data_IF_552188435906
#
_entry.id   IF_552188435906
#
_cell.length_a   1.000
_cell.length_b   1.000
_cell.length_c   1.000
_cell.angle_alpha   90.00
_cell.angle_beta   90.00
_cell.angle_gamma   90.00
#
_symmetry.space_group_name_H-M   'P 1'
#
loop_
_entity.id
_entity.type
_entity.pdbx_description
1 polymer ?
#
# COMPACT_ATOMS: atom_id res chain seq x y z
N UNK A 1 -16.78 -31.28 -9.18
CA UNK A 1 -16.37 -29.82 -9.20
C UNK A 1 -16.97 -28.49 -9.03
N UNK A 2 -16.20 -27.20 -8.16
CA UNK A 2 -16.60 -26.66 -7.52
C UNK A 2 -16.50 -25.58 -8.89
N UNK A 3 -17.61 -24.25 -9.19
CA UNK A 3 -18.09 -23.75 -10.17
C UNK A 3 -17.60 -21.99 -9.35
N UNK A 4 -16.90 -21.24 -10.03
CA UNK A 4 -16.74 -19.66 -9.64
C UNK A 4 -18.04 -19.49 -10.58
N UNK A 5 -18.77 -18.32 -10.49
CA UNK A 5 -19.27 -17.16 -10.86
C UNK A 5 -18.90 -15.84 -10.73
N UNK A 6 -18.16 -15.26 -12.42
CA UNK A 6 -17.95 -14.04 -12.36
C UNK A 6 -18.64 -13.05 -13.04
N UNK A 7 -18.85 -11.99 -12.07
CA UNK A 7 -19.04 -10.64 -13.37
C UNK A 7 -17.86 -9.83 -13.21
N UNK A 8 -17.49 -9.63 -15.28
CA UNK A 8 -16.31 -8.54 -15.20
C UNK A 8 -16.97 -7.38 -15.62
N UNK A 9 -15.97 -6.13 -15.51
CA UNK A 9 -15.85 -4.83 -15.19
C UNK A 9 -17.25 -3.88 -16.53
N UNK A 10 -17.05 -5.18 -17.43
CA UNK A 10 -18.36 -4.82 -18.86
C UNK A 10 -19.71 -5.30 -18.41
N UNK A 11 -19.75 -6.16 -17.43
CA UNK A 11 -20.93 -7.17 -17.18
C UNK A 11 -21.11 -8.06 -18.04
N UNK A 12 -20.21 -8.69 -18.78
CA UNK A 12 -19.90 -9.97 -18.79
C UNK A 12 -20.12 -11.21 -17.81
N UNK A 13 -20.56 -11.74 -17.80
CA UNK A 13 -20.47 -13.43 -16.84
C UNK A 13 -19.66 -14.90 -17.15
N UNK A 14 -18.84 -14.80 -16.61
CA UNK A 14 -18.12 -15.72 -16.94
C UNK A 14 -18.05 -16.87 -15.75
N UNK A 15 -17.97 -18.31 -15.93
CA UNK A 15 -17.83 -19.39 -15.10
C UNK A 15 -16.85 -20.37 -15.06
N UNK A 16 -16.11 -19.96 -14.07
CA UNK A 16 -14.40 -20.48 -13.89
C UNK A 16 -14.53 -22.08 -12.87
N UNK A 17 -14.20 -23.22 -13.75
CA UNK A 17 -14.48 -23.94 -13.15
C UNK A 17 -12.79 -24.37 -11.44
N UNK A 18 -12.92 -24.58 -10.51
CA UNK A 18 -11.99 -24.72 -9.64
C UNK A 18 -11.91 -26.12 -8.90
N UNK A 19 -10.80 -26.47 -9.07
CA UNK A 19 -10.91 -28.29 -8.24
C UNK A 19 -10.88 -27.86 -6.86
N UNK A 20 -10.07 -27.32 -6.20
CA UNK A 20 -10.47 -27.42 -4.75
C UNK A 20 -11.00 -25.75 -4.43
N UNK A 21 -10.71 -25.76 -3.05
CA UNK A 21 -10.84 -24.03 -2.09
C UNK A 21 -9.77 -23.24 -2.36
N UNK A 22 -8.54 -24.00 -2.07
CA UNK A 22 -7.19 -22.93 -2.25
C UNK A 22 -7.33 -22.75 -3.92
N UNK A 23 -7.50 -23.28 -4.81
CA UNK A 23 -7.74 -23.14 -6.40
C UNK A 23 -8.95 -22.01 -6.38
N UNK A 24 -10.08 -22.13 -6.04
CA UNK A 24 -11.20 -20.98 -5.74
C UNK A 24 -10.60 -19.55 -5.67
N UNK A 25 -9.85 -20.02 -3.99
CA UNK A 25 -9.10 -18.27 -3.63
C UNK A 25 -7.82 -17.90 -5.17
N UNK A 26 -7.20 -18.74 -5.58
CA UNK A 26 -6.64 -18.41 -6.22
C UNK A 26 -6.93 -17.82 -7.42
N UNK A 27 -8.15 -18.29 -8.05
CA UNK A 27 -8.76 -17.71 -9.17
C UNK A 27 -9.72 -16.47 -9.13
N UNK A 28 -9.58 -16.10 -7.63
CA UNK A 28 -10.15 -15.10 -6.95
C UNK A 28 -9.50 -13.76 -6.88
N UNK A 29 -8.09 -14.15 -6.61
CA UNK A 29 -7.59 -13.21 -6.88
C UNK A 29 -7.06 -13.08 -8.25
N UNK A 30 -6.44 -14.11 -9.15
CA UNK A 30 -6.42 -13.76 -10.75
C UNK A 30 -7.52 -12.80 -11.13
N UNK A 31 -8.95 -13.30 -11.43
CA UNK A 31 -9.90 -12.67 -12.18
C UNK A 31 -10.03 -11.47 -11.06
N UNK A 32 -10.12 -11.38 -9.89
CA UNK A 32 -10.37 -10.29 -9.03
C UNK A 32 -9.34 -8.62 -9.44
N UNK A 33 -8.13 -9.14 -9.74
CA UNK A 33 -7.07 -8.16 -10.03
C UNK A 33 -7.37 -7.22 -11.22
N UNK A 34 -8.04 -8.61 -11.87
CA UNK A 34 -8.38 -7.83 -13.23
C UNK A 34 -9.64 -6.97 -13.46
N UNK A 35 -10.38 -6.84 -12.22
CA UNK A 35 -11.90 -6.15 -11.58
C UNK A 35 -12.96 -6.72 -11.67
N UNK A 36 -13.06 -8.83 -12.18
CA UNK A 36 -14.34 -9.45 -11.90
C UNK A 36 -14.46 -9.87 -11.07
N UNK A 37 -15.65 -9.74 -10.39
CA UNK A 37 -16.08 -9.94 -8.90
C UNK A 37 -17.40 -11.20 -8.91
N UNK A 38 -17.03 -11.91 -7.97
CA UNK A 38 -18.17 -13.21 -7.39
C UNK A 38 -19.18 -12.81 -6.62
N UNK A 39 -20.43 -12.80 -6.90
CA UNK A 39 -21.53 -12.35 -5.85
C UNK A 39 -21.77 -10.88 -6.22
N UNK A 40 -22.82 -10.76 -4.92
CA UNK A 40 -23.00 -8.99 -4.77
C UNK A 40 -22.26 -9.24 -2.66
N UNK A 41 -22.31 -7.26 -3.12
CA UNK A 41 -21.90 -6.64 -1.51
C UNK A 41 -22.49 -7.09 -0.41
N UNK A 42 -22.67 -7.95 0.80
CA UNK A 42 -23.93 -8.11 1.43
C UNK A 42 -24.33 -6.71 2.24
N UNK A 43 -24.91 -6.94 2.47
CA UNK A 43 -25.90 -5.76 3.61
C UNK A 43 -24.92 -5.58 4.69
N UNK A 44 -24.49 -4.26 5.10
CA UNK A 44 -23.39 -3.99 6.15
C UNK A 44 -21.92 -4.45 5.59
N UNK A 45 -21.77 -4.59 4.28
CA UNK A 45 -20.61 -4.63 4.09
C UNK A 45 -19.99 -5.80 4.05
N UNK A 46 -18.73 -6.67 3.57
CA UNK A 46 -17.86 -7.43 4.25
C UNK A 46 -16.94 -7.58 5.55
N UNK A 47 -17.55 -8.22 6.26
CA UNK A 47 -17.65 -8.31 7.67
C UNK A 47 -15.92 -9.36 8.34
N UNK A 48 -14.70 -8.51 8.33
CA UNK A 48 -13.59 -8.76 8.41
C UNK A 48 -12.66 -8.81 10.01
N UNK A 49 -12.25 -9.63 10.44
CA UNK A 49 -11.31 -9.49 11.45
C UNK A 49 -10.23 -7.95 11.52
N UNK A 50 -10.50 -6.86 12.74
CA UNK A 50 -9.73 -5.90 13.01
C UNK A 50 -8.38 -6.01 12.09
N UNK A 51 -7.88 -7.23 12.75
CA UNK A 51 -6.07 -7.05 12.88
C UNK A 51 -5.78 -7.34 11.35
N UNK A 52 -6.81 -7.47 9.84
CA UNK A 52 -6.57 -7.56 8.62
C UNK A 52 -6.96 -6.16 7.90
N UNK A 53 -7.37 -5.16 8.40
CA UNK A 53 -7.73 -3.43 7.56
C UNK A 53 -6.51 -3.58 7.03
N UNK A 54 -5.25 -3.61 7.43
CA UNK A 54 -3.99 -3.34 6.45
C UNK A 54 -3.84 -4.39 5.37
N UNK A 55 -3.85 -5.17 5.59
CA UNK A 55 -2.86 -6.71 5.50
C UNK A 55 -4.05 -7.39 4.44
N UNK A 56 -5.50 -7.55 4.04
CA UNK A 56 -6.32 -8.13 3.55
C UNK A 56 -5.59 -7.54 1.79
N UNK A 57 -6.43 -8.69 0.93
CA UNK A 57 -6.17 -8.76 0.04
C UNK A 57 -7.20 -8.23 -1.21
N UNK A 58 -7.66 -7.15 -1.39
CA UNK A 58 -8.38 -6.32 -1.95
C UNK A 58 -8.96 -7.16 -3.11
N UNK A 59 -8.12 -7.66 -3.66
CA UNK A 59 -8.19 -8.66 -4.79
C UNK A 59 -9.15 -9.40 -4.72
N UNK A 60 -9.34 -10.03 -3.95
CA UNK A 60 -10.05 -11.52 -3.55
C UNK A 60 -11.94 -11.08 -3.75
N UNK A 61 -12.16 -9.74 -3.52
CA UNK A 61 -13.69 -8.88 -3.88
C UNK A 61 -13.68 -8.19 -5.36
N UNK A 62 -12.17 -8.16 -6.17
CA UNK A 62 -12.40 -7.84 -7.40
C UNK A 62 -12.58 -5.89 -6.73
N UNK A 63 -11.44 -5.67 -5.95
CA UNK A 63 -11.19 -4.16 -5.65
C UNK A 63 -9.62 -4.56 -5.53
N UNK A 64 -9.58 -2.35 -5.33
CA UNK A 64 -7.97 -2.71 -5.67
C UNK A 64 -7.89 -0.96 -4.67
N UNK A 65 -6.49 -1.26 -4.18
CA UNK A 65 -6.14 0.30 -3.43
C UNK A 65 -6.10 1.50 -4.45
N UNK A 66 -6.20 2.73 -4.35
CA UNK A 66 -5.55 3.59 -5.71
C UNK A 66 -5.58 5.26 -4.16
N UNK A 67 -4.93 5.55 -4.79
CA UNK A 67 -4.04 6.77 -3.90
C UNK A 67 -5.05 8.15 -5.38
N UNK A 68 -5.68 8.87 -4.93
CA UNK A 68 -6.49 10.21 -5.61
C UNK A 68 -5.35 11.06 -6.11
N UNK A 69 -5.44 11.80 -7.31
CA UNK A 69 -4.70 12.79 -7.59
C UNK A 69 -4.43 14.14 -6.33
N UNK A 70 -5.66 13.90 -5.28
CA UNK A 70 -5.46 14.60 -4.07
C UNK A 70 -4.97 14.12 -2.83
N UNK A 71 -4.10 12.88 -3.36
CA UNK A 71 -3.45 12.16 -2.30
C UNK A 71 -4.25 11.38 -1.25
N UNK A 72 -5.47 11.12 -1.35
CA UNK A 72 -6.64 10.66 -0.59
C UNK A 72 -6.50 9.06 -0.88
N UNK A 73 -6.31 7.97 0.03
CA UNK A 73 -6.30 6.72 -0.19
C UNK A 73 -7.65 5.88 0.07
N UNK A 74 -8.09 5.33 -1.24
CA UNK A 74 -9.62 4.77 -1.07
C UNK A 74 -9.28 3.50 -1.68
N UNK A 75 -10.59 2.62 -1.88
CA UNK A 75 -10.78 1.14 -2.34
C UNK A 75 -11.34 1.51 -3.86
N UNK A 76 -11.05 1.15 -4.92
CA UNK A 76 -11.98 1.05 -6.01
C UNK A 76 -12.91 -0.22 -5.91
N UNK A 77 -14.09 -0.63 -6.03
CA UNK A 77 -14.92 -2.07 -6.62
C UNK A 77 -15.78 -1.35 -7.49
N UNK A 78 -16.05 -1.99 -8.47
CA UNK A 78 -17.30 -1.64 -9.50
C UNK A 78 -17.37 -0.67 -10.01
N UNK A 79 -16.31 0.01 -9.92
CA UNK A 79 -16.17 1.89 -10.51
C UNK A 79 -17.03 2.13 -9.34
N UNK A 80 -16.87 2.34 -8.15
CA UNK A 80 -16.95 2.95 -7.18
C UNK A 80 -15.73 3.44 -6.32
N UNK A 81 -15.40 4.43 -5.88
CA UNK A 81 -15.03 4.82 -4.71
C UNK A 81 -15.28 4.65 -3.14
N UNK A 82 -14.46 4.07 -2.17
CA UNK A 82 -15.00 4.04 -0.74
C UNK A 82 -13.80 4.21 -0.08
N UNK A 83 -13.93 5.03 0.71
CA UNK A 83 -13.34 6.31 1.66
C UNK A 83 -13.08 5.31 2.95
N UNK A 84 -11.65 5.24 3.50
CA UNK A 84 -11.32 4.61 4.69
C UNK A 84 -11.90 5.21 5.68
N UNK A 85 -12.18 5.30 7.19
CA UNK A 85 -12.53 5.89 7.98
C UNK A 85 -12.63 4.74 9.68
N UNK A 86 -11.85 5.34 10.07
CA UNK A 86 -11.36 4.83 11.53
C UNK A 86 -11.92 5.23 12.95
N UNK A 87 -13.18 4.35 12.71
CA UNK A 87 -13.81 4.87 13.85
C UNK A 87 -13.59 3.96 15.32
N UNK A 88 -12.97 5.23 16.37
CA UNK A 88 -12.80 4.33 17.94
C UNK A 88 -13.21 4.27 18.43
N UNK A 89 -12.83 3.07 19.35
CA UNK A 89 -13.97 2.65 20.47
C UNK A 89 -14.50 3.87 21.10
N UNK A 90 -15.77 3.38 21.49
CA UNK A 90 -16.48 4.02 22.78
C UNK A 90 -17.70 3.45 23.60
N UNK A 91 -16.14 3.58 25.10
CA UNK A 91 -16.79 2.45 26.34
C UNK A 91 -18.23 2.90 26.65
N UNK A 92 -18.32 3.52 26.34
CA UNK A 92 -19.98 4.31 26.93
C UNK A 92 -21.00 3.91 26.32
N UNK A 93 -21.02 3.21 24.61
CA UNK A 93 -21.68 2.39 24.04
C UNK A 93 -21.43 1.28 23.47
N UNK A 94 -20.30 0.44 24.42
CA UNK A 94 -19.88 -0.33 23.88
C UNK A 94 -19.40 -0.63 23.00
N UNK A 95 -19.35 0.15 22.09
CA UNK A 95 -18.81 0.36 20.57
C UNK A 95 -17.39 -0.25 20.40
N UNK A 96 -16.61 -1.49 20.06
CA UNK A 96 -15.14 -1.27 19.15
C UNK A 96 -14.46 -1.15 18.51
N UNK A 97 -13.26 -0.58 18.33
CA UNK A 97 -12.65 -0.16 17.00
C UNK A 97 -13.45 -0.82 15.98
N UNK A 98 -13.34 0.32 14.93
CA UNK A 98 -13.85 -0.40 13.65
C UNK A 98 -13.17 -0.02 12.59
N UNK A 99 -12.53 0.00 11.37
CA UNK A 99 -12.27 0.22 10.57
C UNK A 99 -13.37 0.00 9.38
N UNK A 100 -13.91 1.20 8.66
CA UNK A 100 -15.12 1.03 7.41
C UNK A 100 -14.59 1.89 6.17
N UNK A 101 -14.85 0.89 5.28
CA UNK A 101 -14.73 1.44 3.93
C UNK A 101 -16.16 1.62 3.31
N UNK A 102 -16.74 2.91 3.50
CA UNK A 102 -17.91 3.24 2.93
C UNK A 102 -18.00 4.69 1.96
N UNK A 103 -18.92 5.16 0.87
CA UNK A 103 -18.74 5.90 0.29
C UNK A 103 -20.37 6.91 0.81
N UNK A 104 -20.44 7.85 0.13
CA UNK A 104 -22.30 8.31 -0.12
C UNK A 104 -23.06 7.29 -0.61
N UNK A 105 -24.07 6.86 -0.29
CA UNK A 105 -25.39 6.31 -0.99
C UNK A 105 -25.70 7.29 -2.09
N UNK A 106 -25.64 6.45 -3.80
CA UNK A 106 -26.29 7.16 -4.01
C UNK A 106 -28.25 6.90 -4.40
N UNK A 107 -29.17 7.51 -5.60
CA UNK A 107 -30.36 7.30 -5.84
C UNK A 107 -30.32 5.95 -6.47
N UNK A 108 -29.26 5.36 -7.24
CA UNK A 108 -29.11 4.17 -8.27
C UNK A 108 -28.95 3.06 -7.27
N UNK A 109 -28.50 3.04 -5.79
CA UNK A 109 -28.08 1.73 -5.05
C UNK A 109 -29.37 1.13 -4.88
N UNK A 110 -29.12 0.01 -4.36
CA UNK A 110 -30.30 -1.04 -3.86
C UNK A 110 -30.66 -0.57 -2.84
N UNK A 111 -31.63 -0.12 -2.21
CA UNK A 111 -32.40 -0.14 -0.84
C UNK A 111 -31.78 -0.95 0.47
N UNK A 112 -31.48 -2.29 0.28
CA UNK A 112 -30.98 -3.14 1.02
C UNK A 112 -29.43 -2.83 1.38
N UNK A 113 -28.91 -2.09 0.69
CA UNK A 113 -27.47 -1.86 0.48
C UNK A 113 -27.04 -0.54 1.49
N UNK A 114 -27.89 0.28 1.28
CA UNK A 114 -28.12 1.88 1.78
C UNK A 114 -28.34 1.67 3.69
N UNK A 115 -27.08 2.16 4.41
CA UNK A 115 -27.06 2.86 5.88
C UNK A 115 -27.62 3.90 5.93
N UNK A 116 -28.46 4.60 7.05
CA UNK A 116 -28.37 5.68 7.54
C UNK A 116 -30.09 6.27 8.01
N UNK A 117 -30.31 7.26 8.77
CA UNK A 117 -31.59 7.52 8.85
C UNK A 117 -32.30 7.88 7.21
N UNK A 118 -33.77 7.80 7.32
CA UNK A 118 -34.45 8.05 6.59
C UNK A 118 -34.18 9.99 6.16
N UNK A 119 -34.27 10.49 5.21
CA UNK A 119 -33.76 11.61 5.45
C UNK A 119 -33.06 12.49 5.60
N UNK A 120 -31.55 11.34 5.97
CA UNK A 120 -30.36 11.98 6.69
C UNK A 120 -29.02 11.51 5.71
N UNK A 121 -28.16 11.25 5.64
CA UNK A 121 -26.81 10.84 5.18
C UNK A 121 -26.86 9.82 4.72
N UNK A 122 -27.47 9.19 3.89
CA UNK A 122 -26.87 7.56 3.39
C UNK A 122 -25.51 6.73 3.07
N UNK A 123 -25.54 5.68 3.40
CA UNK A 123 -23.99 5.51 2.62
C UNK A 123 -24.15 3.93 2.19
N UNK A 124 -22.93 3.25 1.56
CA UNK A 124 -23.14 2.43 1.06
C UNK A 124 -21.68 1.45 1.62
N UNK A 125 -21.30 0.54 2.20
CA UNK A 125 -20.90 0.17 2.91
C UNK A 125 -19.53 -1.39 1.85
N UNK A 126 -18.38 -1.13 1.87
CA UNK A 126 -17.79 -1.93 1.23
C UNK A 126 -17.54 -3.36 2.33
N UNK A 127 -16.30 -2.70 3.19
CA UNK A 127 -16.19 -3.52 3.93
C UNK A 127 -16.12 -2.76 5.27
N UNK A 128 -15.69 -4.12 6.40
CA UNK A 128 -15.92 -3.69 7.92
C UNK A 128 -15.02 -4.63 8.51
N UNK A 129 -13.76 -3.95 9.46
CA UNK A 129 -12.74 -4.78 10.17
C UNK A 129 -13.22 -4.28 11.27
N UNK A 130 -13.71 -5.40 12.25
CA UNK A 130 -13.59 -4.85 13.85
C UNK A 130 -13.46 -6.25 14.42
N UNK A 131 -13.62 -6.16 15.51
CA UNK A 131 -13.55 -7.64 16.73
C UNK A 131 -11.76 -7.74 16.89
N UNK A 132 -11.62 -8.56 17.96
CA UNK A 132 -10.42 -9.37 18.21
C UNK A 132 -10.23 -10.57 17.46
N UNK A 133 -10.63 -10.91 16.31
CA UNK A 133 -10.81 -12.55 15.50
C UNK A 133 -9.31 -12.00 15.32
N UNK A 134 -8.69 -13.39 15.15
CA UNK A 134 -7.41 -14.01 14.52
C UNK A 134 -7.46 -13.48 13.06
N UNK A 135 -6.10 -12.92 12.34
CA UNK A 135 -5.97 -13.09 10.58
C UNK A 135 -6.64 -14.05 10.31
N UNK A 136 -7.26 -14.30 9.16
CA UNK A 136 -7.36 -15.53 8.06
C UNK A 136 -6.29 -15.46 7.63
N UNK A 137 -5.16 -16.14 7.11
CA UNK A 137 -3.95 -15.92 6.66
C UNK A 137 -4.45 -15.69 5.20
N UNK A 138 -5.71 -17.14 4.42
CA UNK A 138 -5.81 -16.93 3.05
C UNK A 138 -6.56 -16.00 2.53
N UNK A 139 -6.62 -14.61 3.38
CA UNK A 139 -7.35 -13.45 2.56
C UNK A 139 -6.70 -12.18 2.79
N UNK A 140 -5.43 -12.81 3.19
CA UNK A 140 -3.90 -11.46 3.24
C UNK A 140 -3.20 -11.67 2.25
N UNK A 141 -2.92 -10.14 1.65
CA UNK A 141 -1.84 -10.29 0.70
C UNK A 141 -0.79 -11.33 0.47
N UNK A 142 -0.49 -12.01 -0.29
CA UNK A 142 0.26 -13.30 -0.48
C UNK A 142 2.42 -12.93 -0.13
N UNK A 143 2.10 -11.95 -0.92
CA UNK A 143 3.68 -11.07 -0.52
C UNK A 143 3.56 -10.35 1.21
N UNK A 144 2.92 -10.38 1.69
CA UNK A 144 3.28 -9.77 3.05
C UNK A 144 2.61 -11.36 3.96
N UNK A 145 2.94 -12.35 3.33
CA UNK A 145 3.36 -13.44 4.22
C UNK A 145 4.76 -13.73 4.61
N UNK A 146 5.53 -13.28 3.86
CA UNK A 146 6.98 -13.72 3.86
C UNK A 146 7.71 -13.13 5.32
N UNK A 147 7.30 -12.37 6.06
CA UNK A 147 7.80 -12.16 7.54
C UNK A 147 6.70 -12.11 8.95
N UNK A 148 6.31 -13.62 9.24
CA UNK A 148 6.09 -13.49 10.99
C UNK A 148 7.08 -14.13 11.68
N UNK A 149 8.27 -13.51 12.01
CA UNK A 149 9.02 -14.82 13.03
C UNK A 149 10.41 -13.89 13.15
N UNK A 150 11.19 -12.77 12.52
CA UNK A 150 12.15 -12.27 13.36
C UNK A 150 12.04 -11.00 13.94
N UNK A 151 11.07 -10.47 14.00
CA UNK A 151 10.56 -8.97 14.96
C UNK A 151 10.25 -9.89 16.49
N UNK A 152 9.90 -11.26 17.12
CA UNK A 152 9.83 -11.18 18.50
C UNK A 152 10.78 -11.38 19.22
N UNK A 153 12.34 -11.51 18.56
CA UNK A 153 13.59 -11.85 19.62
C UNK A 153 14.28 -10.84 19.33
N UNK A 154 14.38 -9.10 19.39
CA UNK A 154 15.23 -8.60 19.26
C UNK A 154 14.65 -6.66 19.90
N UNK A 155 14.10 -7.34 21.14
CA UNK A 155 14.35 -6.40 22.33
C UNK A 155 16.32 -6.27 22.30
N UNK A 156 16.83 -5.97 21.80
CA UNK A 156 18.27 -5.61 21.45
C UNK A 156 17.80 -3.93 21.57
N UNK A 157 18.53 -3.50 22.93
CA UNK A 157 18.95 -1.66 23.05
C UNK A 157 18.73 -1.18 21.51
N UNK A 158 18.32 0.10 21.38
CA UNK A 158 18.95 0.56 20.06
C UNK A 158 20.12 0.69 20.12
N UNK A 159 20.55 0.45 18.83
CA UNK A 159 22.15 0.89 19.03
C UNK A 159 22.22 2.48 18.74
N UNK A 160 22.89 3.10 20.16
CA UNK A 160 23.71 4.04 20.11
C UNK A 160 23.71 4.82 18.45
N UNK A 161 22.69 5.82 17.92
CA UNK A 161 22.86 6.75 16.73
C UNK A 161 24.19 7.46 16.26
N UNK A 162 25.64 7.21 16.90
CA UNK A 162 26.66 7.47 16.35
C UNK A 162 27.35 6.89 15.21
N UNK A 163 26.84 6.03 14.76
CA UNK A 163 27.95 4.87 13.90
C UNK A 163 27.09 4.56 12.55
N UNK A 164 25.92 5.49 12.31
CA UNK A 164 25.08 4.65 11.26
C UNK A 164 25.40 5.88 9.89
N UNK A 165 25.75 7.26 10.07
CA UNK A 165 25.99 8.12 9.70
C UNK A 165 26.88 8.11 8.80
N UNK A 166 28.00 7.92 9.37
CA UNK A 166 29.41 7.62 9.10
C UNK A 166 29.81 6.81 7.81
N UNK A 167 29.03 5.50 8.28
CA UNK A 167 29.10 4.23 7.10
C UNK A 167 28.29 4.50 6.03
N UNK A 168 27.17 5.14 5.99
CA UNK A 168 26.05 5.61 5.08
C UNK A 168 26.44 6.52 3.95
N UNK A 169 27.33 7.94 4.88
CA UNK A 169 27.85 8.82 4.07
C UNK A 169 29.12 7.82 3.29
N UNK A 170 30.20 7.56 3.55
CA UNK A 170 31.20 7.28 3.14
C UNK A 170 30.64 5.98 1.93
N UNK A 171 29.90 5.15 2.27
CA UNK A 171 29.36 4.34 0.71
C UNK A 171 29.05 4.88 -0.33
N UNK A 172 28.12 6.51 0.29
CA UNK A 172 27.69 7.39 -0.91
C UNK A 172 28.63 8.20 -1.91
N UNK A 173 29.67 8.56 -0.89
CA UNK A 173 31.08 9.21 -1.22
C UNK A 173 32.02 8.32 -2.12
N UNK A 174 32.04 6.95 -1.87
CA UNK A 174 32.66 6.27 -2.32
C UNK A 174 31.85 5.55 -4.27
N UNK A 175 30.70 6.03 -4.01
CA UNK A 175 29.65 5.42 -5.05
C UNK A 175 30.04 6.78 -6.08
N UNK A 176 29.57 7.90 -5.75
CA UNK A 176 29.82 9.61 -6.09
C UNK A 176 31.29 9.31 -6.80
N UNK A 177 32.75 9.44 -6.12
CA UNK A 177 33.93 8.96 -6.87
C UNK A 177 33.79 8.02 -8.01
N UNK A 178 33.36 6.53 -7.93
CA UNK A 178 33.35 5.49 -8.99
C UNK A 178 32.52 6.23 -10.09
N UNK A 179 32.04 7.29 -10.05
CA UNK A 179 30.96 7.56 -11.30
C UNK A 179 31.27 8.92 -11.57
N UNK A 180 31.87 9.72 -11.17
CA UNK A 180 33.10 11.18 -11.18
C UNK A 180 33.85 10.79 -12.19
N UNK A 181 34.21 9.39 -11.55
CA UNK A 181 35.92 8.74 -12.43
C UNK A 181 35.76 8.51 -14.09
N UNK A 182 34.20 7.64 -14.15
CA UNK A 182 33.66 7.20 -15.34
C UNK A 182 33.46 7.99 -16.61
N UNK A 183 32.93 9.37 -16.11
CA UNK A 183 31.72 10.09 -17.36
C UNK A 183 32.64 11.33 -17.37
N UNK A 184 33.46 11.56 -18.62
CA UNK A 184 33.07 13.25 -19.21
C UNK A 184 32.57 13.91 -18.75
N UNK A 185 33.04 14.94 -17.67
CA UNK A 185 31.56 15.74 -17.64
C UNK A 185 31.15 16.78 -18.67
N UNK A 186 30.62 16.67 -19.11
CA UNK A 186 29.88 17.96 -20.13
C UNK A 186 28.58 17.92 -20.00
N UNK A 187 28.52 18.82 -18.51
CA UNK A 187 27.15 19.94 -18.49
C UNK A 187 26.02 18.69 -17.50
N UNK A 188 26.68 18.14 -17.11
CA UNK A 188 25.00 17.59 -16.69
C UNK A 188 25.05 17.56 -15.19
N UNK A 189 23.42 17.83 -14.59
CA UNK A 189 23.54 18.22 -12.78
C UNK A 189 23.87 16.89 -12.35
N UNK A 190 24.36 16.86 -10.68
CA UNK A 190 24.21 16.05 -10.00
C UNK A 190 23.26 15.39 -9.60
N UNK A 191 22.24 16.14 -9.79
CA UNK A 191 20.47 15.46 -9.61
C UNK A 191 20.60 14.64 -10.08
N UNK A 192 21.01 14.44 -11.42
CA UNK A 192 21.02 13.52 -12.86
C UNK A 192 21.43 12.32 -12.59
N UNK A 193 22.56 12.18 -12.53
CA UNK A 193 23.52 11.42 -11.76
C UNK A 193 23.15 10.73 -11.04
N UNK A 194 22.68 11.39 -9.36
CA UNK A 194 22.03 10.44 -8.36
C UNK A 194 21.07 10.00 -8.44
N UNK A 195 19.60 10.19 -9.85
CA UNK A 195 18.76 10.02 -9.98
C UNK A 195 18.67 8.51 -10.85
N UNK A 196 19.86 8.71 -11.67
CA UNK A 196 20.48 7.27 -12.43
C UNK A 196 20.85 6.04 -11.54
N UNK A 197 21.58 6.45 -10.50
CA UNK A 197 22.49 5.70 -9.96
C UNK A 197 21.36 5.17 -9.11
N UNK A 198 20.61 5.47 -8.21
CA UNK A 198 19.58 5.52 -6.48
C UNK A 198 18.48 4.94 -7.82
N UNK A 199 18.01 3.31 -8.27
CA UNK A 199 17.02 3.07 -8.60
C UNK A 199 15.68 2.87 -7.61
N UNK A 200 15.11 4.47 -7.68
CA UNK A 200 13.90 4.94 -6.99
C UNK A 200 13.88 4.03 -5.88
N UNK A 201 12.61 4.63 -4.73
CA UNK A 201 12.16 5.77 -4.31
C UNK A 201 12.91 6.40 -3.24
N UNK A 202 13.90 5.64 -3.31
CA UNK A 202 14.87 6.46 -2.31
C UNK A 202 15.27 8.42 -2.54
N UNK A 203 15.21 8.71 -3.32
CA UNK A 203 14.94 10.13 -3.76
C UNK A 203 13.86 11.20 -2.88
N UNK A 204 13.23 10.26 -2.29
CA UNK A 204 12.59 11.57 -1.29
C UNK A 204 13.26 12.21 -0.34
N UNK A 205 14.20 11.24 0.05
CA UNK A 205 15.24 12.30 1.05
C UNK A 205 16.53 13.23 0.70
N UNK A 206 16.68 13.26 -0.31
CA UNK A 206 17.04 14.20 -1.38
C UNK A 206 16.27 15.69 -1.13
N UNK A 207 15.15 16.03 -1.49
CA UNK A 207 14.29 17.16 -1.15
C UNK A 207 14.47 17.95 -0.10
N UNK A 208 15.14 17.43 0.93
CA UNK A 208 15.38 17.93 1.72
C UNK A 208 16.64 18.16 2.82
N UNK A 209 18.07 18.46 1.34
CA UNK A 209 18.86 18.62 1.36
C UNK A 209 19.19 20.28 1.18
N UNK A 210 19.41 21.01 2.21
CA UNK A 210 19.36 22.47 2.35
C UNK A 210 20.46 23.08 0.87
N UNK A 211 20.33 23.97 0.12
CA UNK A 211 21.39 24.65 -0.85
C UNK A 211 22.56 24.64 -0.40
N UNK A 212 23.18 25.07 0.94
CA UNK A 212 24.28 24.97 1.66
C UNK A 212 24.48 23.56 2.05
N UNK A 213 23.85 22.38 1.75
CA UNK A 213 24.43 21.25 2.35
C UNK A 213 24.65 20.62 1.15
N UNK A 214 24.17 21.12 0.36
CA UNK A 214 24.29 20.64 -2.01
C UNK A 214 25.88 21.16 -1.86
N UNK A 215 26.07 22.64 -1.36
CA UNK A 215 27.11 23.20 -1.66
C UNK A 215 28.89 22.14 -1.04
N UNK A 216 27.87 22.28 -0.22
CA UNK A 216 29.53 21.71 0.88
C UNK A 216 29.45 19.59 0.32
N UNK A 217 28.69 19.21 0.07
CA UNK A 217 28.75 18.12 -0.31
C UNK A 217 29.53 18.12 -2.01
N UNK A 218 28.73 19.23 -2.92
CA UNK A 218 29.92 19.70 -4.48
C UNK A 218 31.52 19.41 -4.06
N UNK A 219 31.77 20.59 -3.05
CA UNK A 219 33.04 20.96 -2.80
C UNK A 219 34.18 19.60 -2.07
N UNK A 220 33.24 19.00 -1.14
CA UNK A 220 33.98 17.81 -0.84
C UNK A 220 34.13 16.58 -1.99
N UNK A 221 33.22 15.97 -2.59
CA UNK A 221 33.24 15.86 -4.02
C UNK A 221 34.48 16.02 -4.65
N UNK A 222 34.74 17.46 -5.34
CA UNK A 222 35.46 18.01 -5.47
C UNK A 222 36.85 17.62 -5.34
N UNK A 223 37.09 18.17 -3.73
CA UNK A 223 38.76 17.83 -3.46
C UNK A 223 39.56 16.30 -3.32
N UNK A 224 38.13 15.91 -3.21
CA UNK A 224 38.64 13.87 -3.45
C UNK A 224 38.78 13.76 -4.79
N UNK A 225 38.21 13.98 -5.70
CA UNK A 225 38.38 13.53 -7.09
C UNK A 225 39.78 14.35 -7.49
N UNK A 226 40.57 15.63 -6.83
CA UNK A 226 41.62 16.15 -7.50
C UNK A 226 42.70 15.80 -6.89
N UNK A 227 42.05 14.84 -5.42
CA UNK A 227 43.41 13.88 -4.18
C UNK A 227 44.05 12.59 -5.57
N UNK A 228 42.62 12.18 -5.99
CA UNK A 228 42.80 10.86 -6.80
C UNK A 228 43.63 11.42 -8.32
N UNK A 229 43.67 12.35 -8.51
CA UNK A 229 44.26 12.65 -9.71
C UNK A 229 45.96 13.11 -9.89
N UNK A 230 46.18 13.26 -8.48
CA UNK A 230 47.57 13.04 -8.29
C UNK A 230 47.81 12.37 -7.80
#
# INVERSE_FOLDING_TARGET
MNQLHLTGPLGQRISVECTDYADSLSKMREWGAKGFVSGEIPAGGYQLPYSMADTFDWALIGARKWTTPEGEDVVLHGGKSYKRRDLEANPRKSMPAVIKYSRGAKSSDPEHLKEGEDGGFQYVTLAVFRGDRQSIPDYEVPAQRRQPQQRAQSHQEPPTLQGIGEERASRLETACAGLLAATKFEGRSILDIARRVLKLPELVTLADLTEQQGKDLHTRCKAEADKNAA
#
